data_IF_402156723318
#
_entry.id   IF_402156723318
#
_cell.length_a   1.000
_cell.length_b   1.000
_cell.length_c   1.000
_cell.angle_alpha   90.00
_cell.angle_beta   90.00
_cell.angle_gamma   90.00
#
_symmetry.space_group_name_H-M   'P 1'
#
loop_
_entity.id
_entity.type
_entity.pdbx_description
1 polymer ?
#
# COMPACT_ATOMS: atom_id res chain seq x y z
N UNK A 1 10.00 38.35 39.30
CA UNK A 1 9.84 39.43 37.30
C UNK A 1 9.72 38.34 36.13
N UNK A 2 8.85 37.97 35.52
CA UNK A 2 8.61 36.61 35.27
C UNK A 2 9.20 36.23 33.59
N UNK A 3 9.93 35.69 33.92
CA UNK A 3 10.69 35.33 32.21
C UNK A 3 10.44 33.60 32.48
N UNK A 4 10.72 33.06 33.56
CA UNK A 4 10.47 31.12 33.18
C UNK A 4 9.26 30.62 32.48
N UNK A 5 8.08 31.18 32.44
CA UNK A 5 7.09 30.79 32.32
C UNK A 5 6.29 30.55 30.31
N UNK A 6 7.21 31.63 29.94
CA UNK A 6 7.29 31.82 28.49
C UNK A 6 7.64 30.66 27.71
N UNK A 7 8.57 30.46 28.01
CA UNK A 7 10.24 29.63 27.42
C UNK A 7 9.32 27.95 27.28
N UNK A 8 8.52 27.59 28.74
CA UNK A 8 8.23 26.58 28.36
C UNK A 8 7.03 26.28 27.70
N UNK A 9 6.25 27.16 27.72
CA UNK A 9 5.08 27.44 26.83
C UNK A 9 5.44 27.48 25.35
N UNK A 10 6.21 27.88 24.80
CA UNK A 10 6.46 27.46 23.34
C UNK A 10 7.20 26.40 23.27
N UNK A 11 8.18 25.79 24.31
CA UNK A 11 8.86 23.85 23.89
C UNK A 11 7.16 23.25 23.71
N UNK A 12 6.21 23.21 24.67
CA UNK A 12 5.70 22.08 24.71
C UNK A 12 4.67 22.66 23.43
N UNK A 13 4.75 23.90 22.96
CA UNK A 13 3.67 24.03 21.47
C UNK A 13 4.87 23.11 20.27
N UNK A 14 5.71 23.25 19.82
CA UNK A 14 6.67 22.61 19.11
C UNK A 14 6.97 21.15 19.79
N UNK A 15 6.45 20.36 20.72
CA UNK A 15 6.66 19.03 20.60
C UNK A 15 5.03 18.66 20.26
N UNK A 16 4.37 19.29 20.40
CA UNK A 16 3.07 18.76 19.62
C UNK A 16 2.62 18.86 18.34
N UNK A 17 3.64 19.87 17.53
CA UNK A 17 3.51 20.12 15.76
C UNK A 17 4.28 18.88 14.95
N UNK A 18 5.47 18.39 15.75
CA UNK A 18 5.67 17.00 15.13
C UNK A 18 5.40 15.58 15.08
N UNK A 19 3.94 15.74 15.35
CA UNK A 19 3.46 14.46 15.86
C UNK A 19 2.26 14.33 15.02
N UNK A 20 2.06 15.51 14.11
CA UNK A 20 0.86 15.25 13.04
C UNK A 20 1.29 15.06 11.27
N UNK A 21 2.38 14.78 11.36
CA UNK A 21 3.02 13.98 9.89
C UNK A 21 2.67 12.81 9.09
N UNK A 22 2.34 11.63 10.26
CA UNK A 22 2.57 10.50 10.06
C UNK A 22 1.13 9.86 9.56
N UNK A 23 0.10 10.49 9.27
CA UNK A 23 -1.13 10.55 9.01
C UNK A 23 -0.88 9.78 7.47
N UNK A 24 0.02 8.57 7.26
CA UNK A 24 -0.02 7.67 6.30
C UNK A 24 -1.49 7.47 5.78
N UNK A 25 -2.53 8.12 5.26
CA UNK A 25 -3.54 8.22 4.66
C UNK A 25 -3.22 6.93 3.75
N UNK A 26 -3.36 5.81 3.47
CA UNK A 26 -2.95 5.05 2.18
C UNK A 26 -3.18 5.55 1.16
N UNK A 27 -2.10 6.78 0.30
CA UNK A 27 -2.53 7.13 -0.71
C UNK A 27 -3.50 6.21 -1.74
N UNK A 28 -4.88 6.82 -2.29
CA UNK A 28 -5.22 6.04 -3.34
C UNK A 28 -4.33 5.31 -4.27
N UNK A 29 -4.27 4.49 -4.60
CA UNK A 29 -3.45 3.72 -5.24
C UNK A 29 -3.28 4.74 -6.59
N UNK A 30 -2.38 5.17 -6.43
CA UNK A 30 -2.43 6.30 -8.16
C UNK A 30 -2.06 4.86 -9.15
N UNK A 31 -2.35 4.70 -10.38
CA UNK A 31 -1.97 4.48 -10.86
C UNK A 31 -0.78 4.32 -11.76
N UNK A 32 0.40 3.48 -11.66
CA UNK A 32 1.75 3.79 -11.91
C UNK A 32 1.91 3.61 -13.41
N UNK A 33 1.43 2.45 -14.01
CA UNK A 33 1.61 2.14 -15.45
C UNK A 33 0.42 1.98 -16.37
N UNK A 34 -0.68 2.62 -15.80
CA UNK A 34 -2.31 2.62 -16.73
C UNK A 34 -2.20 4.03 -17.15
N UNK A 35 -1.91 3.84 -18.35
CA UNK A 35 -2.11 5.39 -19.19
C UNK A 35 -3.74 5.33 -19.48
N UNK A 36 -3.82 6.96 -19.47
CA UNK A 36 -5.18 7.40 -19.85
C UNK A 36 -6.30 6.48 -18.41
N UNK A 37 -5.46 6.46 -17.45
CA UNK A 37 -6.67 5.71 -16.26
C UNK A 37 -7.21 7.35 -15.68
N UNK A 38 -8.29 7.10 -15.07
CA UNK A 38 -8.88 8.58 -14.61
C UNK A 38 -8.04 8.92 -13.37
N UNK A 39 -7.35 10.00 -13.73
CA UNK A 39 -6.25 10.46 -12.33
C UNK A 39 -7.09 11.05 -11.03
N UNK A 40 -8.55 10.57 -10.75
CA UNK A 40 -9.71 11.00 -9.62
C UNK A 40 -9.77 9.55 -9.01
N UNK A 41 -9.35 9.12 -7.76
CA UNK A 41 -9.62 8.00 -7.22
C UNK A 41 -9.21 6.77 -7.21
N UNK A 42 -9.59 6.12 -5.99
CA UNK A 42 -8.66 4.18 -6.61
C UNK A 42 -9.41 3.55 -6.98
N UNK A 43 -8.98 4.35 -8.85
CA UNK A 43 -9.52 3.25 -9.99
C UNK A 43 -8.79 1.87 -10.62
N UNK A 44 -7.13 1.90 -9.36
CA UNK A 44 -6.15 1.11 -9.85
C UNK A 44 -6.63 -0.02 -9.33
N UNK A 45 -6.53 -1.06 -9.87
CA UNK A 45 -6.37 -2.54 -8.40
C UNK A 45 -5.21 -3.37 -9.19
N UNK A 46 -4.25 -4.19 -8.09
CA UNK A 46 -3.78 -5.16 -8.49
C UNK A 46 -4.49 -6.57 -8.91
N UNK A 47 -4.57 -7.06 -10.01
CA UNK A 47 -4.98 -8.37 -10.33
C UNK A 47 -4.22 -9.50 -10.59
N UNK A 48 -4.44 -11.07 -10.05
CA UNK A 48 -4.02 -12.22 -10.88
C UNK A 48 -4.78 -12.48 -12.13
N UNK A 49 -4.86 -12.15 -13.46
CA UNK A 49 -4.99 -12.82 -14.74
C UNK A 49 -3.98 -13.72 -15.27
N UNK A 50 -4.46 -14.93 -15.00
CA UNK A 50 -3.86 -16.36 -15.57
C UNK A 50 -2.22 -16.09 -14.91
N UNK A 51 -2.36 -16.50 -13.59
CA UNK A 51 -0.95 -16.46 -12.70
C UNK A 51 -0.38 -15.18 -12.25
N UNK A 52 -0.75 -14.40 -13.47
CA UNK A 52 0.14 -12.90 -13.50
C UNK A 52 -0.33 -11.89 -12.77
N UNK A 53 0.38 -11.07 -11.70
CA UNK A 53 0.25 -9.94 -10.85
C UNK A 53 -0.20 -8.97 -12.27
N UNK A 54 -1.33 -8.41 -12.04
CA UNK A 54 -1.12 -6.80 -13.13
C UNK A 54 -2.15 -5.91 -12.66
N UNK A 55 -1.44 -4.68 -12.91
CA UNK A 55 -2.27 -3.40 -12.23
C UNK A 55 -3.43 -3.12 -13.32
N UNK A 56 -4.00 -2.83 -13.23
CA UNK A 56 -5.41 -2.74 -14.20
C UNK A 56 -5.80 -1.51 -13.41
N UNK A 57 -6.52 -0.50 -14.79
CA UNK A 57 -7.42 0.21 -14.24
C UNK A 57 -8.92 -0.05 -14.45
N UNK A 58 -9.91 0.23 -13.59
CA UNK A 58 -11.59 -0.10 -13.24
C UNK A 58 -12.41 0.97 -13.98
N UNK A 59 -11.36 2.00 -13.97
CA UNK A 59 -11.79 3.42 -14.39
C UNK A 59 -11.32 4.34 -15.25
N UNK A 60 -11.00 4.68 -16.45
CA UNK A 60 -10.27 5.63 -17.11
C UNK A 60 -10.74 6.91 -17.33
N UNK A 61 -10.43 7.84 -18.22
CA UNK A 61 -10.40 9.14 -18.56
C UNK A 61 -11.90 9.06 -19.72
N UNK A 62 -12.17 9.57 -19.78
CA UNK A 62 -13.08 10.13 -20.57
C UNK A 62 -12.70 9.27 -22.22
N UNK A 63 -13.88 9.32 -23.37
CA UNK A 63 -13.41 8.85 -24.39
C UNK A 63 -12.68 7.22 -24.36
N UNK A 64 -12.19 6.47 -23.19
CA UNK A 64 -11.28 5.63 -22.73
C UNK A 64 -12.20 4.11 -21.90
N UNK A 65 -12.08 3.30 -22.17
CA UNK A 65 -12.98 2.18 -21.58
C UNK A 65 -12.09 1.21 -21.02
N UNK A 66 -12.47 0.68 -20.15
CA UNK A 66 -11.05 -0.12 -19.66
C UNK A 66 -11.10 -1.71 -20.01
N UNK A 67 -10.10 -2.32 -21.28
CA UNK A 67 -10.33 -3.21 -22.20
C UNK A 67 -9.09 -4.13 -21.08
N UNK A 68 -9.33 -5.49 -20.76
CA UNK A 68 -8.25 -6.13 -20.02
C UNK A 68 -7.19 -5.16 -18.90
N UNK A 69 -8.08 -4.45 -18.42
CA UNK A 69 -7.38 -3.57 -17.52
C UNK A 69 -6.11 -2.50 -17.77
N UNK A 70 -6.38 -2.41 -19.26
CA UNK A 70 -5.85 -1.27 -19.94
C UNK A 70 -6.92 -0.20 -20.38
N UNK A 71 -6.62 0.87 -20.68
CA UNK A 71 -7.79 2.00 -21.06
C UNK A 71 -7.56 2.40 -22.93
N UNK A 72 -8.13 1.76 -23.55
CA UNK A 72 -8.37 1.44 -25.05
C UNK A 72 -9.34 2.86 -25.47
N UNK A 73 -9.45 3.06 -26.41
CA UNK A 73 -10.87 3.92 -27.02
C UNK A 73 -11.50 3.12 -27.15
N UNK A 74 -12.96 3.83 -26.73
CA UNK A 74 -13.94 3.62 -26.53
C UNK A 74 -14.42 3.10 -27.81
N UNK A 75 -14.67 3.79 -28.83
CA UNK A 75 -15.04 3.81 -30.78
C UNK A 75 -14.38 2.81 -31.32
N UNK A 76 -13.15 2.14 -30.48
CA UNK A 76 -12.29 1.21 -31.11
C UNK A 76 -12.78 -0.31 -30.52
N UNK A 77 -13.45 -0.30 -29.40
CA UNK A 77 -13.87 -1.57 -28.51
C UNK A 77 -15.19 -1.70 -28.58
N UNK A 78 -16.42 -1.08 -29.28
CA UNK A 78 -17.63 -1.10 -28.92
C UNK A 78 -17.82 -2.71 -29.21
N UNK A 79 -16.88 -3.63 -30.02
CA UNK A 79 -17.36 -5.01 -29.62
C UNK A 79 -16.95 -5.46 -28.72
N UNK A 80 -16.50 -5.00 -27.81
CA UNK A 80 -15.98 -6.09 -26.39
C UNK A 80 -16.72 -5.11 -24.96
N UNK A 81 -17.14 -3.81 -25.46
CA UNK A 81 -17.46 -3.18 -24.19
C UNK A 81 -18.70 -1.79 -24.74
N UNK A 82 -20.05 -2.24 -24.23
CA UNK A 82 -21.05 -1.19 -24.18
C UNK A 82 -20.99 0.17 -23.02
N UNK A 83 -20.85 1.26 -23.57
CA UNK A 83 -20.84 2.42 -22.59
C UNK A 83 -22.17 2.40 -21.78
N UNK A 84 -22.62 3.27 -20.92
CA UNK A 84 -24.30 3.71 -20.42
C UNK A 84 -24.32 4.51 -21.24
N UNK A 85 -23.49 5.74 -21.55
CA UNK A 85 -23.70 6.91 -22.89
C UNK A 85 -22.69 6.35 -23.64
N UNK A 86 -23.45 6.48 -24.97
CA UNK A 86 -23.15 6.04 -26.25
C UNK A 86 -21.90 7.45 -26.85
N UNK A 87 -20.72 7.55 -25.98
CA UNK A 87 -19.35 8.17 -25.79
C UNK A 87 -18.97 8.68 -24.85
N UNK A 88 -19.33 8.81 -23.55
CA UNK A 88 -19.00 8.85 -22.46
C UNK A 88 -18.28 7.74 -21.89
N UNK A 89 -17.00 7.91 -22.37
CA UNK A 89 -15.89 6.50 -21.47
C UNK A 89 -15.85 6.50 -20.31
N UNK A 90 -15.10 5.86 -19.12
CA UNK A 90 -15.10 5.75 -17.85
C UNK A 90 -14.90 4.22 -17.65
N UNK A 91 -16.05 3.55 -18.21
CA UNK A 91 -16.65 2.65 -17.69
C UNK A 91 -17.76 1.72 -19.02
N UNK A 92 -17.37 0.54 -18.90
CA UNK A 92 -17.93 -0.59 -19.65
C UNK A 92 -19.76 -1.02 -18.78
N UNK A 93 -20.18 -0.36 -19.38
CA UNK A 93 -22.07 -0.52 -18.65
C UNK A 93 -22.23 -2.43 -18.54
N UNK A 94 -21.85 -3.04 -19.81
CA UNK A 94 -21.69 -4.41 -20.13
C UNK A 94 -20.60 -4.58 -21.08
N UNK A 95 -20.46 -6.08 -21.20
CA UNK A 95 -19.49 -6.75 -22.19
C UNK A 95 -19.67 -7.44 -23.56
N UNK A 96 -19.45 -7.54 -24.41
CA UNK A 96 -19.90 -8.24 -25.45
C UNK A 96 -18.94 -9.30 -25.79
N UNK A 97 -18.99 -10.46 -26.62
CA UNK A 97 -18.24 -11.52 -27.14
C UNK A 97 -17.86 -11.67 -26.54
N UNK A 98 -16.67 -12.48 -26.61
CA UNK A 98 -15.86 -13.43 -25.33
C UNK A 98 -15.43 -12.45 -24.25
N UNK A 99 -15.89 -11.88 -23.97
CA UNK A 99 -14.88 -10.76 -22.53
C UNK A 99 -16.24 -10.62 -21.62
N UNK A 100 -16.04 -10.47 -20.18
CA UNK A 100 -16.64 -10.32 -19.41
C UNK A 100 -16.26 -8.66 -18.47
N UNK A 101 -17.36 -8.75 -17.93
CA UNK A 101 -17.50 -7.72 -16.94
C UNK A 101 -16.76 -7.78 -15.63
N UNK A 102 -16.11 -7.12 -15.26
CA UNK A 102 -15.48 -6.83 -13.79
C UNK A 102 -15.16 -5.69 -13.43
N UNK A 103 -15.37 -4.97 -12.54
CA UNK A 103 -15.49 -3.66 -12.08
C UNK A 103 -15.55 -2.49 -13.04
N UNK A 104 -16.24 -2.50 -14.14
CA UNK A 104 -16.75 -1.78 -14.72
C UNK A 104 -15.46 -1.55 -16.00
N UNK A 105 -14.91 -2.97 -16.28
CA UNK A 105 -13.91 -3.33 -17.34
C UNK A 105 -14.12 -4.86 -18.09
N UNK A 106 -13.65 -4.90 -19.44
CA UNK A 106 -14.49 -6.15 -19.86
C UNK A 106 -12.99 -6.74 -20.11
N UNK A 107 -12.58 -7.78 -19.39
CA UNK A 107 -11.68 -8.82 -19.58
C UNK A 107 -11.81 -9.91 -19.99
N UNK A 108 -11.20 -11.04 -21.09
CA UNK A 108 -11.49 -12.16 -21.56
C UNK A 108 -10.94 -13.00 -20.70
N UNK A 109 -9.89 -12.54 -19.70
CA UNK A 109 -10.43 -13.99 -18.58
C UNK A 109 -10.69 -13.16 -17.33
N UNK A 110 -11.77 -13.95 -16.17
CA UNK A 110 -11.90 -13.08 -15.11
C UNK A 110 -10.65 -13.19 -14.22
N UNK A 111 -10.48 -11.76 -14.02
CA UNK A 111 -9.47 -11.43 -12.74
C UNK A 111 -9.81 -12.14 -11.18
N UNK A 112 -10.87 -12.50 -11.54
CA UNK A 112 -11.56 -12.70 -9.70
C UNK A 112 -12.45 -13.69 -10.40
N UNK A 113 -13.33 -14.69 -9.59
CA UNK A 113 -14.24 -15.49 -10.06
C UNK A 113 -14.24 -16.52 -11.10
N UNK A 114 -15.23 -16.62 -11.59
CA UNK A 114 -15.59 -17.66 -12.78
C UNK A 114 -16.31 -17.05 -14.20
N UNK A 115 -15.98 -16.95 -15.26
CA UNK A 115 -16.55 -16.18 -16.20
C UNK A 115 -17.85 -17.27 -16.71
N UNK A 116 -19.23 -16.45 -17.10
CA UNK A 116 -20.52 -16.54 -17.16
C UNK A 116 -20.79 -15.75 -18.61
N UNK A 117 -20.58 -16.96 -19.07
CA UNK A 117 -21.15 -16.32 -20.85
C UNK A 117 -22.57 -16.30 -20.88
N UNK A 118 -23.18 -16.42 -19.99
CA UNK A 118 -24.99 -16.10 -20.03
C UNK A 118 -25.27 -14.58 -20.31
N UNK A 119 -24.29 -13.97 -18.75
CA UNK A 119 -24.60 -12.66 -18.88
C UNK A 119 -23.10 -11.80 -19.03
N UNK A 120 -22.33 -12.28 -19.64
CA UNK A 120 -20.95 -11.97 -20.02
C UNK A 120 -20.22 -10.75 -18.78
N UNK A 121 -20.47 -11.66 -17.74
CA UNK A 121 -20.15 -11.04 -15.99
C UNK A 121 -18.80 -12.53 -15.14
N UNK A 122 -18.26 -12.11 -14.76
CA UNK A 122 -17.17 -12.92 -13.96
C UNK A 122 -18.06 -12.48 -12.35
N UNK A 123 -18.36 -13.56 -12.59
CA UNK A 123 -19.49 -14.62 -11.21
C UNK A 123 -18.35 -15.54 -10.06
N UNK A 124 -19.29 -15.18 -9.10
CA UNK A 124 -18.20 -15.88 -7.42
C UNK A 124 -17.23 -15.24 -7.06
N UNK A 125 -17.72 -13.60 -7.70
CA UNK A 125 -16.22 -12.61 -7.09
C UNK A 125 -17.50 -12.23 -5.62
N UNK A 126 -16.20 -12.90 -4.34
CA UNK A 126 -17.07 -12.30 -3.27
C UNK A 126 -16.96 -10.90 -2.67
N UNK A 127 -18.05 -10.87 -2.56
CA UNK A 127 -18.31 -8.91 -2.13
C UNK A 127 -17.92 -9.06 -0.59
N UNK A 128 -17.43 -8.01 -0.19
CA UNK A 128 -16.72 -6.68 -1.04
C UNK A 128 -15.27 -7.46 -2.05
N UNK A 129 -15.25 -6.87 -2.81
CA UNK A 129 -13.88 -6.97 -3.30
C UNK A 129 -12.53 -6.77 -2.63
N UNK A 130 -11.42 -7.83 -2.74
CA UNK A 130 -10.53 -7.65 -2.03
C UNK A 130 -9.80 -6.98 -2.70
N UNK A 131 -9.80 -5.46 -2.77
CA UNK A 131 -8.49 -4.38 -3.27
C UNK A 131 -7.72 -4.95 -2.23
N UNK A 132 -6.87 -5.66 -1.67
CA UNK A 132 -5.66 -6.12 -0.90
C UNK A 132 -4.52 -6.68 -1.22
N UNK A 133 -3.42 -5.92 -1.40
CA UNK A 133 -2.19 -5.98 -1.84
C UNK A 133 -1.96 -7.87 -1.51
N UNK A 134 -1.68 -8.81 -2.18
CA UNK A 134 -1.04 -9.68 -2.08
C UNK A 134 -1.88 -10.71 -1.30
N UNK A 135 -3.13 -10.44 -1.61
CA UNK A 135 -4.25 -11.58 -1.26
C UNK A 135 -4.09 -12.73 -2.23
N UNK A 136 -4.35 -13.83 -1.89
CA UNK A 136 -5.08 -14.62 -2.41
C UNK A 136 -6.28 -15.22 -2.72
N UNK A 137 -7.21 -14.97 -1.76
CA UNK A 137 -8.66 -15.84 -1.30
C UNK A 137 -9.05 -14.65 -0.31
N UNK A 138 -10.25 -13.68 -0.60
CA UNK A 138 -11.16 -13.30 0.66
C UNK A 138 -12.58 -13.74 0.69
N UNK A 139 -13.15 -14.70 1.30
CA UNK A 139 -14.55 -15.03 1.54
C UNK A 139 -15.10 -13.36 2.62
N UNK A 140 -15.98 -12.50 1.73
CA UNK A 140 -16.13 -12.02 2.41
C UNK A 140 -15.53 -10.36 2.73
N UNK A 141 -14.55 -10.16 1.99
CA UNK A 141 -13.99 -8.81 1.76
C UNK A 141 -13.06 -8.52 2.69
N UNK A 142 -12.57 -9.67 3.49
CA UNK A 142 -11.06 -9.58 4.26
C UNK A 142 -10.28 -11.04 3.90
N UNK A 143 -9.20 -10.24 3.31
CA UNK A 143 -8.18 -11.71 3.12
C UNK A 143 -8.52 -12.44 4.22
N UNK A 144 -7.99 -13.52 3.63
CA UNK A 144 -8.45 -15.19 4.51
C UNK A 144 -6.71 -16.00 4.50
N UNK A 145 -6.60 -15.64 3.00
CA UNK A 145 -5.31 -16.31 2.29
C UNK A 145 -4.67 -15.35 1.87
N UNK A 146 -3.16 -15.16 2.05
CA UNK A 146 -1.88 -14.56 1.59
C UNK A 146 -1.48 -15.22 0.12
N UNK A 147 -0.75 -14.83 -1.15
CA UNK A 147 0.09 -14.96 -2.10
C UNK A 147 1.25 -16.13 -1.10
N UNK A 148 2.08 -16.84 -1.67
CA UNK A 148 3.29 -17.60 -1.12
C UNK A 148 4.38 -16.44 -0.58
N UNK A 149 4.94 -16.94 0.35
CA UNK A 149 5.74 -15.51 1.01
C UNK A 149 5.24 -14.32 0.96
N UNK A 150 3.92 -14.46 2.05
CA UNK A 150 3.40 -13.08 2.62
C UNK A 150 2.72 -13.77 3.22
N UNK A 151 2.07 -13.01 5.01
CA UNK A 151 1.59 -13.51 6.02
C UNK A 151 0.12 -12.70 5.88
N UNK A 152 -0.73 -13.34 6.60
CA UNK A 152 -1.71 -12.09 6.81
C UNK A 152 -1.48 -11.31 8.40
N UNK A 153 -1.16 -10.35 8.12
CA UNK A 153 -1.59 -9.33 9.70
C UNK A 153 -2.63 -8.99 10.14
N UNK A 154 -2.72 -8.64 11.65
CA UNK A 154 -3.50 -8.17 12.87
C UNK A 154 -4.70 -7.35 11.54
N UNK A 155 -4.31 -6.33 10.79
CA UNK A 155 -5.34 -5.70 9.97
C UNK A 155 -5.91 -6.36 8.74
N UNK A 156 -6.09 -8.02 8.34
CA UNK A 156 -6.60 -8.94 7.54
C UNK A 156 -5.71 -8.40 6.23
N UNK A 157 -4.58 -7.92 5.89
CA UNK A 157 -3.81 -7.48 5.17
C UNK A 157 -2.63 -8.40 4.73
N UNK A 158 -2.49 -8.54 3.52
CA UNK A 158 -0.80 -9.50 3.26
C UNK A 158 0.37 -8.47 3.11
N UNK A 159 1.05 -8.60 4.72
CA UNK A 159 2.31 -8.05 4.45
C UNK A 159 3.31 -8.89 3.76
N UNK A 160 4.50 -9.21 3.26
CA UNK A 160 5.63 -9.54 3.12
C UNK A 160 5.57 -9.87 4.70
N UNK A 161 6.55 -11.31 4.71
CA UNK A 161 7.00 -12.11 6.08
C UNK A 161 8.31 -11.02 6.16
N UNK A 162 8.10 -10.39 7.51
CA UNK A 162 9.44 -9.28 7.72
C UNK A 162 10.46 -10.27 8.28
N UNK A 163 11.11 -10.44 7.01
CA UNK A 163 12.40 -10.96 6.76
C UNK A 163 13.06 -9.68 6.93
N UNK A 164 12.67 -9.02 8.38
CA UNK A 164 14.02 -8.58 8.94
C UNK A 164 14.64 -9.69 9.29
N UNK A 165 15.96 -9.74 8.56
CA UNK A 165 17.25 -9.79 8.95
C UNK A 165 17.80 -8.79 9.83
N UNK A 166 17.15 -8.73 10.81
CA UNK A 166 17.52 -7.83 12.21
C UNK A 166 16.48 -8.60 13.24
N UNK A 167 16.82 -10.08 13.24
CA UNK A 167 16.86 -10.49 14.70
C UNK A 167 18.81 -9.87 14.65
N UNK A 168 18.47 -8.92 15.39
CA UNK A 168 19.42 -8.29 16.64
C UNK A 168 19.07 -9.64 17.58
N UNK A 169 19.92 -10.39 17.79
CA UNK A 169 19.86 -11.57 19.33
C UNK A 169 19.47 -10.68 20.30
N UNK A 170 18.76 -10.95 21.03
CA UNK A 170 18.20 -10.05 22.51
C UNK A 170 19.58 -9.88 23.29
N UNK A 171 20.96 -10.93 22.80
CA UNK A 171 22.10 -10.43 23.42
C UNK A 171 23.22 -8.86 22.60
N UNK A 172 22.43 -8.61 21.56
CA UNK A 172 23.08 -7.41 21.14
C UNK A 172 22.95 -6.13 22.00
N UNK A 173 21.20 -6.04 22.37
CA UNK A 173 21.01 -4.54 23.58
C UNK A 173 21.69 -4.92 24.78
N UNK A 174 22.12 -5.83 24.91
CA UNK A 174 23.22 -6.25 26.48
C UNK A 174 24.57 -5.55 25.88
N UNK A 175 25.23 -5.58 25.02
CA UNK A 175 26.62 -5.08 24.30
C UNK A 175 26.86 -3.55 24.46
N UNK A 176 25.82 -2.61 23.82
CA UNK A 176 25.69 -1.48 24.23
C UNK A 176 26.11 -0.21 25.28
N UNK A 177 25.02 -1.22 26.20
CA UNK A 177 24.95 -0.52 27.69
C UNK A 177 26.31 -0.48 28.53
N UNK A 178 27.12 -1.39 28.17
CA UNK A 178 28.58 -2.12 28.63
C UNK A 178 29.08 -0.97 28.14
N UNK A 179 29.46 -1.00 27.01
CA UNK A 179 30.54 0.09 26.25
C UNK A 179 30.29 1.13 26.51
N UNK A 180 29.08 2.02 26.84
CA UNK A 180 28.65 3.22 27.30
C UNK A 180 29.55 3.57 28.70
N UNK A 181 29.51 2.51 29.59
CA UNK A 181 29.60 2.28 31.27
C UNK A 181 30.82 2.39 31.21
N UNK A 182 31.68 1.52 30.27
CA UNK A 182 33.10 1.54 30.13
C UNK A 182 33.92 3.14 29.86
N UNK A 183 33.45 3.71 28.66
CA UNK A 183 33.86 5.01 27.83
C UNK A 183 33.57 5.63 29.11
N UNK A 184 32.44 6.19 29.88
CA UNK A 184 31.92 7.00 30.79
C UNK A 184 33.02 6.67 31.68
N UNK A 185 33.22 5.88 32.48
CA UNK A 185 34.12 5.30 33.24
C UNK A 185 35.89 5.68 33.21
N UNK A 186 36.37 5.29 31.68
CA UNK A 186 37.12 5.68 31.29
C UNK A 186 37.71 7.01 31.07
N UNK A 187 36.95 8.38 30.79
CA UNK A 187 36.77 9.25 31.24
C UNK A 187 36.84 9.69 32.25
N UNK A 188 35.69 9.71 33.24
CA UNK A 188 36.13 10.23 34.37
C UNK A 188 37.11 9.42 35.35
N UNK A 189 37.67 8.49 35.62
CA UNK A 189 39.06 7.98 35.81
C UNK A 189 40.03 8.88 35.10
N UNK A 190 40.19 8.48 33.85
CA UNK A 190 41.39 9.59 33.22
C UNK A 190 41.20 11.00 33.74
N UNK A 191 40.07 11.93 33.48
CA UNK A 191 39.94 13.40 34.29
C UNK A 191 40.45 13.00 35.46
N UNK A 192 40.14 12.44 36.30
CA UNK A 192 40.57 12.20 37.91
C UNK A 192 41.68 11.86 38.17
N UNK A 193 42.70 10.77 37.64
CA UNK A 193 44.10 10.85 37.30
C UNK A 193 45.05 12.43 36.58
N UNK A 194 44.25 13.21 35.85
CA UNK A 194 44.53 14.24 34.95
C UNK A 194 44.99 15.04 36.23
N UNK A 195 43.63 15.29 36.71
CA UNK A 195 43.75 16.39 37.40
C UNK A 195 44.51 16.36 38.66
N UNK A 196 44.51 14.66 39.29
CA UNK A 196 45.34 14.36 40.77
C UNK A 196 46.89 14.86 40.33
N UNK A 197 47.17 13.91 39.30
CA UNK A 197 48.58 13.76 38.81
C UNK A 197 49.22 14.94 38.52
N UNK A 198 48.45 16.07 37.56
CA UNK A 198 49.19 17.30 36.86
C UNK A 198 48.73 18.25 37.62
N UNK A 199 48.48 18.18 39.15
CA UNK A 199 48.52 19.84 39.89
C UNK A 199 49.36 19.41 40.91
N UNK A 200 50.56 18.54 40.43
CA UNK A 200 51.56 18.33 40.93
C UNK A 200 52.71 18.58 40.80
N UNK A 201 52.81 19.54 39.47
CA UNK A 201 54.02 20.31 38.54
C UNK A 201 53.67 21.49 38.68
#
# INVERSE_FOLDING_TARGET
MPVSVSVIRRAMLYLAGLAFAWLAIADPKSCTNSQNCASSGTNCLDVNINGQQKEVCTKCEDTHVPIDGACKPAADNTNSCVTSDSGAGGVCASCQGSTYLYRGGCYVSCPQGTPNSETNTCDGVPAPDCNLPNCKSCPGGTCTECNDGFVLGDDKKCVAPIVNKSGLSTGAIAGIAVAAVIVVGGLVGFLCWWFICRGKA
#
